data_IF_718350485802
#
_entry.id   IF_718350485802
#
_cell.length_a   1.000
_cell.length_b   1.000
_cell.length_c   1.000
_cell.angle_alpha   90.00
_cell.angle_beta   90.00
_cell.angle_gamma   90.00
#
_symmetry.space_group_name_H-M   'P 1'
#
loop_
_entity.id
_entity.type
_entity.pdbx_description
1 polymer ?
#
# COMPACT_ATOMS: atom_id res chain seq x y z
N UNK A 1 -37.58 36.68 -4.39
CA UNK A 1 -36.47 35.93 -3.06
C UNK A 1 -35.42 35.62 -4.41
N UNK A 2 -34.53 36.25 -3.53
CA UNK A 2 -32.86 36.05 -4.21
C UNK A 2 -32.75 34.65 -3.84
N UNK A 3 -31.96 34.08 -5.05
CA UNK A 3 -31.56 32.55 -5.04
C UNK A 3 -30.87 32.43 -3.89
N UNK A 4 -31.14 31.69 -2.79
CA UNK A 4 -30.17 30.84 -1.75
C UNK A 4 -29.16 30.04 -2.57
N UNK A 5 -28.26 29.89 -2.14
CA UNK A 5 -27.43 28.61 -2.37
C UNK A 5 -27.76 27.38 -2.13
N UNK A 6 -28.80 27.25 -1.74
CA UNK A 6 -29.99 26.23 -1.14
C UNK A 6 -30.80 25.97 -1.96
N UNK A 7 -30.85 27.02 -3.15
CA UNK A 7 -31.61 26.18 -4.52
C UNK A 7 -31.22 26.14 -5.55
N UNK A 8 -29.93 26.49 -5.85
CA UNK A 8 -29.18 26.50 -6.67
C UNK A 8 -28.84 24.56 -7.17
N UNK A 9 -28.85 24.23 -8.41
CA UNK A 9 -28.73 22.99 -9.19
C UNK A 9 -26.83 22.57 -8.51
N UNK A 10 -26.53 21.33 -8.36
CA UNK A 10 -25.23 20.98 -8.35
C UNK A 10 -24.16 21.12 -8.64
N UNK A 11 -24.73 21.21 -10.27
CA UNK A 11 -23.91 21.07 -11.53
C UNK A 11 -23.39 23.32 -12.06
N UNK A 12 -24.43 24.02 -10.86
CA UNK A 12 -24.00 25.20 -11.23
C UNK A 12 -22.75 25.63 -9.61
N UNK A 13 -23.70 24.67 -8.48
CA UNK A 13 -21.96 25.24 -7.20
C UNK A 13 -20.73 24.15 -7.60
N UNK A 14 -20.43 23.25 -8.97
CA UNK A 14 -19.69 23.07 -9.34
C UNK A 14 -18.80 23.95 -10.09
N UNK A 15 -19.43 24.63 -11.20
CA UNK A 15 -19.20 25.52 -12.05
C UNK A 15 -18.88 26.82 -11.11
N UNK A 16 -19.30 26.91 -10.10
CA UNK A 16 -19.04 28.02 -8.80
C UNK A 16 -17.62 27.98 -8.35
N UNK A 17 -17.36 26.68 -7.55
CA UNK A 17 -16.40 26.66 -7.10
C UNK A 17 -15.14 25.78 -8.13
N UNK A 18 -14.95 25.56 -9.44
CA UNK A 18 -14.20 25.98 -10.27
C UNK A 18 -13.94 26.97 -11.07
N UNK A 19 -14.63 28.07 -11.03
CA UNK A 19 -13.98 29.16 -11.29
C UNK A 19 -13.77 30.36 -9.78
N UNK A 20 -13.98 29.48 -8.86
CA UNK A 20 -13.37 30.20 -7.25
C UNK A 20 -11.71 30.20 -7.71
N UNK A 21 -11.23 28.83 -8.33
CA UNK A 21 -9.76 28.51 -8.37
C UNK A 21 -9.39 28.80 -9.66
N UNK A 22 -10.20 29.77 -10.15
CA UNK A 22 -9.38 29.40 -12.15
C UNK A 22 -7.98 30.59 -12.52
N UNK A 23 -7.71 31.51 -11.28
CA UNK A 23 -6.67 32.59 -11.26
C UNK A 23 -5.78 31.89 -10.28
N UNK A 24 -6.28 30.18 -9.77
CA UNK A 24 -4.92 29.83 -9.06
C UNK A 24 -4.25 29.04 -10.09
N UNK A 25 -3.22 29.59 -10.40
CA UNK A 25 -2.28 28.88 -11.70
C UNK A 25 -1.65 28.03 -10.88
N UNK A 26 -1.47 26.85 -11.13
CA UNK A 26 -0.28 26.30 -9.53
C UNK A 26 0.94 26.97 -10.58
N UNK A 27 1.78 27.36 -9.81
CA UNK A 27 3.30 28.34 -9.92
C UNK A 27 4.17 27.60 -11.06
N UNK A 28 4.48 27.97 -11.85
CA UNK A 28 4.96 27.53 -12.86
C UNK A 28 6.91 26.54 -12.43
N UNK A 29 6.77 26.97 -11.36
CA UNK A 29 7.79 26.26 -10.50
C UNK A 29 7.67 25.07 -10.03
N UNK A 30 6.40 24.88 -9.42
CA UNK A 30 5.91 23.83 -8.57
C UNK A 30 4.42 23.63 -9.04
N UNK A 31 4.02 22.48 -9.83
CA UNK A 31 2.95 22.13 -10.30
C UNK A 31 1.54 21.80 -9.36
N UNK A 32 1.79 21.83 -8.03
CA UNK A 32 0.78 21.26 -7.21
C UNK A 32 -0.74 20.87 -7.75
N UNK A 33 -1.19 19.95 -8.18
CA UNK A 33 -2.44 19.67 -8.35
C UNK A 33 -3.30 19.84 -6.97
N UNK A 34 -2.28 19.92 -6.06
CA UNK A 34 -3.22 19.86 -4.31
C UNK A 34 -4.02 21.77 -4.23
N UNK A 35 -3.41 22.66 -4.97
CA UNK A 35 -4.30 23.80 -4.34
C UNK A 35 -5.18 23.93 -5.14
N UNK A 36 -5.65 23.54 -6.55
CA UNK A 36 -7.16 23.47 -6.77
C UNK A 36 -8.17 22.42 -5.38
N UNK A 37 -8.27 21.18 -5.86
CA UNK A 37 -9.05 20.15 -4.69
C UNK A 37 -8.34 21.07 -3.10
N UNK A 38 -7.87 21.30 -2.59
CA UNK A 38 -8.23 22.33 -1.26
C UNK A 38 -9.13 23.16 -1.17
N UNK A 39 -9.60 23.88 -2.42
CA UNK A 39 -10.31 25.22 -1.86
C UNK A 39 -11.25 24.72 -2.14
N UNK A 40 -11.87 23.53 -3.23
CA UNK A 40 -13.12 22.92 -3.30
C UNK A 40 -13.90 22.20 -1.94
N UNK A 41 -12.31 21.48 -1.27
CA UNK A 41 -12.53 20.63 -0.44
C UNK A 41 -13.11 21.93 1.16
N UNK A 42 -12.48 22.81 0.93
CA UNK A 42 -12.77 23.97 2.10
C UNK A 42 -14.19 24.53 1.72
N UNK A 43 -14.94 24.60 0.54
CA UNK A 43 -16.00 24.56 0.15
C UNK A 43 -17.51 23.54 0.92
N UNK A 44 -16.67 22.12 0.38
CA UNK A 44 -17.50 21.64 0.63
C UNK A 44 -18.10 21.19 2.18
N UNK A 45 -17.01 21.63 2.86
CA UNK A 45 -16.90 21.97 4.67
C UNK A 45 -17.32 22.91 5.52
N UNK A 46 -17.99 23.66 4.46
CA UNK A 46 -18.59 24.94 4.84
C UNK A 46 -19.90 24.72 5.35
N UNK A 47 -20.64 23.73 4.87
CA UNK A 47 -21.76 23.17 4.84
C UNK A 47 -22.33 22.33 4.11
N UNK A 48 -23.51 21.47 5.33
CA UNK A 48 -23.51 19.85 4.90
C UNK A 48 -24.14 19.74 3.81
N UNK A 49 -25.13 20.70 2.92
CA UNK A 49 -26.12 20.37 1.57
C UNK A 49 -24.65 20.24 0.90
N UNK A 50 -23.85 21.07 0.48
CA UNK A 50 -22.73 20.99 0.10
C UNK A 50 -21.55 19.88 -0.27
N UNK A 51 -21.90 19.58 1.08
CA UNK A 51 -20.78 18.15 1.68
C UNK A 51 -21.48 16.88 0.58
N UNK A 52 -23.18 17.18 1.03
CA UNK A 52 -23.83 15.71 0.63
C UNK A 52 -23.86 15.86 -0.79
N UNK A 53 -23.81 17.33 -1.61
CA UNK A 53 -24.02 16.92 -3.09
C UNK A 53 -22.42 17.03 -3.60
N UNK A 54 -21.90 18.08 -3.13
CA UNK A 54 -20.16 18.05 -4.02
C UNK A 54 -19.59 17.19 -3.52
N UNK A 55 -19.38 16.07 -2.67
CA UNK A 55 -18.21 15.59 -2.23
C UNK A 55 -18.12 14.01 -3.15
N UNK A 56 -19.09 13.50 -4.08
CA UNK A 56 -19.23 12.28 -4.60
C UNK A 56 -18.69 13.24 -6.18
N UNK A 57 -18.89 14.27 -6.28
CA UNK A 57 -18.23 14.99 -7.28
C UNK A 57 -16.67 14.80 -7.46
N UNK A 58 -16.67 15.67 -6.17
CA UNK A 58 -14.57 15.97 -5.79
C UNK A 58 -13.89 14.04 -6.12
N UNK A 59 -14.49 13.01 -5.26
CA UNK A 59 -13.79 12.06 -5.32
C UNK A 59 -13.63 11.68 -7.24
N UNK A 60 -15.00 11.84 -7.61
CA UNK A 60 -14.92 11.63 -9.68
C UNK A 60 -13.87 11.99 -10.02
N UNK A 61 -13.94 13.23 -9.79
CA UNK A 61 -12.89 13.99 -10.36
C UNK A 61 -11.72 13.99 -10.10
N UNK A 62 -11.35 13.07 -8.34
CA UNK A 62 -9.71 12.91 -8.33
C UNK A 62 -9.48 11.65 -8.84
N UNK A 63 -10.15 10.84 -8.93
CA UNK A 63 -9.94 9.54 -10.03
C UNK A 63 -9.88 9.70 -11.11
N UNK A 64 -10.44 10.67 -11.67
CA UNK A 64 -10.15 10.72 -13.26
C UNK A 64 -9.27 11.64 -13.70
N UNK A 65 -9.26 12.83 -13.09
CA UNK A 65 -8.03 13.83 -13.45
C UNK A 65 -6.41 14.12 -12.72
N UNK A 66 -6.65 13.41 -11.34
CA UNK A 66 -5.21 13.60 -10.58
C UNK A 66 -4.82 11.97 -10.50
N UNK A 67 -3.39 12.03 -10.68
CA UNK A 67 -2.52 10.86 -10.60
C UNK A 67 -2.37 10.19 -9.36
N UNK A 68 -2.16 9.00 -9.26
CA UNK A 68 -2.18 8.02 -8.32
C UNK A 68 -1.41 8.57 -6.87
N UNK A 69 -0.56 8.50 -7.60
CA UNK A 69 0.32 9.24 -6.47
C UNK A 69 0.06 10.67 -5.61
N UNK A 70 -0.96 11.66 -6.15
CA UNK A 70 -1.89 12.46 -5.31
C UNK A 70 -3.59 12.24 -4.92
N UNK A 71 -3.72 10.36 -5.58
CA UNK A 71 -4.97 10.32 -5.29
C UNK A 71 -5.34 10.30 -3.60
N UNK A 72 -6.54 10.98 -3.43
CA UNK A 72 -7.08 10.81 -1.90
C UNK A 72 -7.47 9.22 -1.44
N UNK A 73 -7.16 8.41 -2.33
CA UNK A 73 -7.56 7.18 -2.02
C UNK A 73 -5.44 7.00 -1.15
N UNK A 74 -4.87 7.34 -1.52
CA UNK A 74 -3.45 6.84 -1.33
C UNK A 74 -3.09 7.46 -0.09
N UNK A 75 -3.09 8.78 -0.24
CA UNK A 75 -3.54 9.87 0.99
C UNK A 75 -4.50 8.78 2.24
N UNK A 76 -5.53 8.68 1.92
CA UNK A 76 -6.40 7.73 3.33
C UNK A 76 -5.43 6.16 3.98
N UNK A 77 -5.18 6.20 2.75
CA UNK A 77 -4.46 4.65 3.01
C UNK A 77 -2.91 4.98 4.11
N UNK A 78 -2.07 6.08 3.54
CA UNK A 78 -1.04 6.45 4.40
C UNK A 78 -1.96 7.22 5.87
N UNK A 79 -2.66 7.69 6.03
CA UNK A 79 -3.16 8.94 7.61
C UNK A 79 -4.11 7.55 7.88
N UNK A 80 -4.54 6.20 7.36
CA UNK A 80 -5.02 5.23 8.32
C UNK A 80 -6.79 5.66 8.34
N UNK A 81 -7.06 6.35 6.81
CA UNK A 81 -8.78 6.86 7.41
C UNK A 81 -9.28 5.58 6.72
N UNK A 82 -9.96 4.72 7.23
CA UNK A 82 -10.87 4.03 6.36
C UNK A 82 -11.84 4.82 5.90
N UNK A 83 -12.51 5.11 6.45
CA UNK A 83 -13.61 5.64 5.70
C UNK A 83 -13.70 6.55 4.44
N UNK A 84 -12.63 6.98 4.38
CA UNK A 84 -12.03 7.70 3.45
C UNK A 84 -11.85 6.32 2.30
N UNK A 85 -11.46 5.36 2.56
CA UNK A 85 -11.14 4.35 1.58
C UNK A 85 -12.28 3.89 1.07
N UNK A 86 -12.94 3.68 2.23
CA UNK A 86 -14.10 3.16 2.01
C UNK A 86 -15.38 3.82 1.21
N UNK A 87 -15.52 5.10 1.48
CA UNK A 87 -15.97 6.18 0.36
C UNK A 87 -15.21 6.01 -1.19
N UNK A 88 -13.83 6.37 -1.01
CA UNK A 88 -13.72 6.49 -2.51
C UNK A 88 -13.96 4.65 -3.50
N UNK A 89 -14.10 3.72 -2.83
CA UNK A 89 -14.05 2.27 -3.62
C UNK A 89 -15.24 2.48 -3.73
N UNK A 90 -16.67 3.05 -2.85
CA UNK A 90 -17.55 3.49 -3.67
C UNK A 90 -17.87 3.88 -4.27
N UNK A 91 -17.05 5.08 -4.72
CA UNK A 91 -17.31 5.82 -5.77
C UNK A 91 -16.54 4.99 -6.94
N UNK A 92 -15.82 3.81 -7.08
CA UNK A 92 -15.24 3.07 -7.85
C UNK A 92 -14.01 3.35 -8.17
N UNK A 93 -13.10 3.50 -6.68
CA UNK A 93 -11.26 3.99 -6.61
C UNK A 93 -10.84 2.11 -7.07
N UNK A 94 -10.32 2.17 -7.43
CA UNK A 94 -9.52 0.60 -7.97
C UNK A 94 -8.55 0.44 -7.02
N UNK A 95 -8.44 -0.46 -5.99
CA UNK A 95 -7.89 -1.05 -4.42
C UNK A 95 -6.86 -1.62 -4.89
N UNK A 96 -6.23 -2.12 -5.95
CA UNK A 96 -5.43 -2.78 -6.83
C UNK A 96 -4.46 -2.41 -7.60
N UNK A 97 -4.62 -1.11 -7.39
CA UNK A 97 -3.42 -0.23 -8.94
C UNK A 97 -1.74 -0.25 -8.19
N UNK A 98 -1.39 -0.52 -8.92
CA UNK A 98 0.28 -0.38 -8.87
C UNK A 98 0.61 1.11 -9.11
N UNK A 99 1.35 1.35 -8.37
CA UNK A 99 1.54 3.15 -8.04
C UNK A 99 3.24 2.84 -8.20
N UNK A 100 3.29 3.73 -9.53
CA UNK A 100 4.98 4.02 -9.76
C UNK A 100 4.94 5.16 -9.77
N UNK A 101 6.60 5.39 -9.01
CA UNK A 101 6.81 6.91 -8.51
C UNK A 101 8.06 7.13 -9.01
N UNK A 102 8.62 8.10 -10.26
CA UNK A 102 9.24 8.99 -10.99
C UNK A 102 9.84 9.82 -10.99
N UNK A 103 11.18 10.46 -10.83
CA UNK A 103 11.41 11.88 -10.69
C UNK A 103 10.74 12.49 -11.30
N UNK A 104 9.57 12.71 -12.36
CA UNK A 104 8.63 13.72 -12.85
C UNK A 104 7.43 13.83 -11.90
N UNK A 105 7.42 12.76 -10.92
CA UNK A 105 5.80 12.35 -10.40
C UNK A 105 6.91 12.62 -9.02
N UNK A 106 7.39 13.40 -8.32
CA UNK A 106 7.85 13.18 -7.27
C UNK A 106 7.47 13.84 -5.98
N UNK A 107 6.34 14.37 -6.65
CA UNK A 107 5.52 14.85 -5.44
C UNK A 107 4.34 13.40 -4.96
N UNK A 108 4.40 13.22 -4.12
CA UNK A 108 3.52 12.38 -3.35
C UNK A 108 2.98 13.37 -2.32
N UNK A 109 1.78 13.86 -2.03
CA UNK A 109 0.95 14.45 -0.86
C UNK A 109 1.24 13.48 0.66
N UNK A 110 1.22 12.41 0.22
CA UNK A 110 1.65 11.42 1.58
C UNK A 110 3.11 11.25 2.23
N UNK A 111 4.12 11.92 1.53
CA UNK A 111 5.77 11.52 1.02
C UNK A 111 6.56 13.22 0.89
N UNK A 112 5.52 14.10 0.22
CA UNK A 112 6.36 15.82 0.18
C UNK A 112 6.99 15.08 -0.99
N UNK A 113 8.01 16.56 -1.18
CA UNK A 113 9.17 16.60 -1.98
C UNK A 113 10.07 15.33 -1.90
N UNK A 114 9.91 14.74 -2.55
CA UNK A 114 11.13 13.51 -2.67
C UNK A 114 12.14 14.30 -3.27
N UNK A 115 13.36 14.52 -2.31
CA UNK A 115 14.94 15.02 -3.30
C UNK A 115 15.54 13.56 -3.13
N UNK A 116 15.41 12.88 -4.20
CA UNK A 116 16.01 11.29 -4.18
C UNK A 116 17.57 11.99 -3.84
N UNK A 117 18.39 11.03 -2.89
CA UNK A 117 20.12 11.49 -2.35
C UNK A 117 20.37 10.92 -3.97
N UNK A 118 21.36 12.05 -4.55
CA UNK A 118 22.46 11.38 -6.06
C UNK A 118 23.05 10.45 -5.33
N UNK A 119 23.54 9.74 -4.24
CA UNK A 119 24.34 8.81 -4.12
C UNK A 119 23.36 7.65 -3.65
N UNK A 120 22.15 7.99 -3.71
CA UNK A 120 21.38 6.33 -3.54
C UNK A 120 21.75 5.68 -4.09
N UNK A 121 21.69 4.24 -4.28
CA UNK A 121 21.77 3.05 -5.34
C UNK A 121 21.15 3.04 -6.18
N UNK A 122 19.90 3.65 -5.73
CA UNK A 122 18.34 3.43 -6.91
C UNK A 122 18.21 4.76 -6.99
N UNK A 123 19.18 5.77 -7.07
CA UNK A 123 19.09 6.52 -7.78
C UNK A 123 18.59 6.74 -9.12
N UNK A 124 17.34 7.52 -9.75
CA UNK A 124 16.84 7.29 -11.55
C UNK A 124 15.93 5.93 -11.28
N UNK A 125 15.90 5.02 -10.21
CA UNK A 125 15.06 3.80 -10.96
C UNK A 125 14.03 4.14 -9.90
N UNK A 126 12.70 3.73 -10.79
CA UNK A 126 11.22 3.82 -10.48
C UNK A 126 10.98 3.30 -9.02
N UNK A 127 9.98 3.71 -8.29
CA UNK A 127 9.65 2.91 -7.02
C UNK A 127 8.63 2.59 -7.50
N UNK A 128 7.71 0.92 -7.28
CA UNK A 128 6.81 0.93 -7.33
C UNK A 128 6.51 -0.27 -6.43
N UNK A 129 5.19 0.07 -6.06
CA UNK A 129 4.12 -0.56 -4.91
C UNK A 129 2.54 0.01 -4.92
N UNK A 130 1.85 -0.42 -3.91
CA UNK A 130 0.29 -0.44 -4.02
C UNK A 130 0.10 -0.06 -2.92
N UNK A 131 -1.18 0.10 -2.39
CA UNK A 131 -2.46 0.70 -1.27
C UNK A 131 -1.94 -0.22 -0.28
N UNK A 132 -1.49 -1.60 -0.71
CA UNK A 132 -1.21 -2.37 1.08
C UNK A 132 0.09 -2.60 1.29
N UNK A 133 0.94 -2.27 0.79
CA UNK A 133 2.12 -1.89 0.57
C UNK A 133 2.29 -0.86 2.03
N UNK A 134 2.00 0.23 1.71
CA UNK A 134 1.56 1.76 2.21
C UNK A 134 0.70 1.23 3.15
N UNK A 135 -0.14 0.43 3.16
CA UNK A 135 -1.14 0.04 4.46
C UNK A 135 -0.27 -0.21 5.55
N UNK A 136 0.77 -1.04 5.12
CA UNK A 136 1.47 -1.99 5.98
C UNK A 136 2.40 -1.68 6.66
N UNK A 137 2.99 -0.43 5.67
CA UNK A 137 4.29 0.21 6.27
C UNK A 137 3.90 1.03 7.47
N UNK A 138 2.51 1.22 7.30
CA UNK A 138 1.66 2.59 8.45
C UNK A 138 1.01 1.65 9.66
N UNK A 139 0.89 0.35 9.35
CA UNK A 139 0.40 -0.66 10.36
C UNK A 139 -0.96 -0.24 10.68
N UNK A 140 -1.84 0.19 9.57
CA UNK A 140 -3.25 -0.08 9.41
C UNK A 140 -4.04 -1.38 9.38
N UNK A 141 -3.90 -2.32 10.52
CA UNK A 141 -4.81 -3.71 9.75
C UNK A 141 -5.50 -3.70 9.82
N UNK A 142 -7.07 -2.39 10.10
CA UNK A 142 -8.08 -2.18 9.27
C UNK A 142 -8.02 -2.27 7.97
N UNK A 143 -7.56 -0.98 7.16
CA UNK A 143 -7.33 -1.21 5.46
C UNK A 143 -6.62 -2.21 5.31
N UNK A 144 -5.73 -3.06 5.35
CA UNK A 144 -5.44 -4.03 5.01
C UNK A 144 -5.94 -5.18 4.98
N UNK A 145 -6.79 -5.50 5.94
CA UNK A 145 -8.03 -6.08 5.90
C UNK A 145 -8.82 -6.36 4.73
N UNK A 146 -9.49 -5.01 4.59
CA UNK A 146 -10.84 -4.23 4.19
C UNK A 146 -10.45 -4.25 2.48
N UNK A 147 -8.80 -3.85 1.79
CA UNK A 147 -8.50 -4.21 0.65
C UNK A 147 -8.36 -5.66 0.45
N UNK A 148 -7.85 -6.20 0.89
CA UNK A 148 -7.56 -7.83 0.82
C UNK A 148 -9.02 -8.75 0.35
N UNK A 149 -10.00 -8.33 1.69
CA UNK A 149 -11.46 -8.64 0.66
C UNK A 149 -12.50 -8.07 0.19
N UNK A 150 -11.76 -6.81 -0.16
CA UNK A 150 -12.28 -6.10 -1.70
C UNK A 150 -11.30 -6.38 -2.85
N UNK A 151 -10.26 -6.97 -2.81
CA UNK A 151 -9.31 -8.07 -4.34
C UNK A 151 -8.25 -7.40 -4.63
N UNK A 152 -7.60 -6.76 -3.62
CA UNK A 152 -6.19 -6.28 -3.55
C UNK A 152 -5.71 -7.85 -3.41
N UNK A 153 -4.35 -7.64 -3.99
CA UNK A 153 -3.56 -8.90 -4.59
C UNK A 153 -2.71 -9.01 -3.20
N UNK A 154 -2.63 -9.91 -2.44
CA UNK A 154 -1.69 -10.10 -1.29
C UNK A 154 -0.43 -10.62 -1.57
N UNK A 155 -0.20 -10.74 -2.92
CA UNK A 155 0.88 -11.22 -3.58
C UNK A 155 1.16 -10.25 -4.59
N UNK A 156 1.26 -8.92 -4.12
CA UNK A 156 1.33 -7.38 -5.36
C UNK A 156 2.50 -7.33 -4.90
N UNK A 157 3.56 -7.11 -6.25
CA UNK A 157 4.92 -6.91 -6.43
C UNK A 157 5.01 -5.53 -5.62
N UNK A 158 5.99 -5.33 -5.29
CA UNK A 158 6.70 -4.21 -4.94
C UNK A 158 8.21 -4.16 -5.21
N UNK A 159 9.24 -2.90 -5.89
CA UNK A 159 10.40 -2.59 -6.09
C UNK A 159 11.09 -1.56 -5.60
N UNK A 160 11.98 -1.92 -4.92
CA UNK A 160 12.44 -0.20 -4.65
C UNK A 160 12.16 0.10 -3.22
N UNK A 161 10.72 -0.63 -2.89
CA UNK A 161 10.12 -0.26 -1.92
C UNK A 161 10.03 -0.26 -0.85
N UNK A 162 10.35 -1.65 0.12
CA UNK A 162 11.07 -1.35 1.03
C UNK A 162 12.36 -1.72 1.92
N UNK A 163 13.45 -2.51 1.35
CA UNK A 163 15.02 -2.61 1.30
C UNK A 163 15.78 -2.72 0.52
N UNK A 164 17.13 -2.21 0.47
CA UNK A 164 18.23 -2.94 -0.87
C UNK A 164 18.86 -4.17 -0.09
N UNK A 165 18.52 -5.03 0.17
CA UNK A 165 19.20 -6.18 0.74
C UNK A 165 20.14 -7.13 -0.53
N UNK A 166 21.27 -7.09 -0.22
CA UNK A 166 21.43 -7.65 -1.52
C UNK A 166 21.23 -9.05 -2.25
N UNK A 167 20.33 -9.56 -1.11
CA UNK A 167 19.73 -11.06 -1.96
C UNK A 167 18.63 -10.60 -2.28
N UNK A 168 18.04 -9.50 -2.07
CA UNK A 168 16.34 -9.36 -2.90
C UNK A 168 16.43 -8.29 -3.61
N UNK A 169 18.23 -8.01 -4.26
CA UNK A 169 18.07 -6.59 -5.46
C UNK A 169 17.98 -7.48 -6.79
N UNK A 170 16.70 -6.54 -7.46
CA UNK A 170 16.41 -6.36 -8.33
C UNK A 170 15.02 -7.40 -8.67
N UNK A 171 14.32 -8.03 -7.32
CA UNK A 171 13.32 -9.33 -7.39
C UNK A 171 12.43 -8.05 -6.72
N UNK A 172 11.00 -8.43 -7.04
CA UNK A 172 9.84 -8.37 -6.95
C UNK A 172 9.84 -8.67 -5.04
N UNK A 173 9.32 -7.77 -4.31
CA UNK A 173 9.41 -8.16 -3.28
C UNK A 173 7.71 -8.44 -2.75
N UNK A 174 6.97 -9.02 -1.73
CA UNK A 174 5.61 -9.21 -2.16
C UNK A 174 5.42 -8.72 -0.19
N UNK A 175 4.17 -7.86 -0.33
CA UNK A 175 3.46 -7.70 1.47
C UNK A 175 3.94 -8.36 2.75
N UNK A 176 4.49 -10.06 2.44
CA UNK A 176 4.67 -10.38 3.96
C UNK A 176 6.23 -10.39 4.13
N UNK A 177 6.84 -9.71 2.91
CA UNK A 177 8.41 -9.63 3.02
C UNK A 177 8.23 -8.61 4.24
N UNK A 178 7.64 -7.34 3.55
CA UNK A 178 7.85 -6.23 4.66
C UNK A 178 7.10 -6.07 6.02
N UNK A 179 6.00 -7.20 6.37
CA UNK A 179 5.80 -7.41 7.55
C UNK A 179 6.83 -8.53 8.26
N UNK A 180 7.34 -9.30 7.93
CA UNK A 180 8.59 -9.91 8.49
C UNK A 180 9.94 -9.33 8.53
N UNK A 181 10.16 -8.46 8.08
CA UNK A 181 11.54 -7.74 8.06
C UNK A 181 11.79 -6.04 8.51
N UNK A 182 10.27 -5.42 8.41
CA UNK A 182 10.21 -4.17 8.22
C UNK A 182 9.76 -3.50 9.49
N UNK A 183 9.24 -4.79 10.81
CA UNK A 183 8.46 -4.39 11.96
C UNK A 183 9.66 -3.44 12.82
N UNK A 184 9.61 -2.13 12.54
CA UNK A 184 10.75 -1.08 13.12
C UNK A 184 10.93 -0.87 13.94
N UNK A 185 12.51 -1.22 14.25
CA UNK A 185 13.07 -0.57 15.52
C UNK A 185 14.55 -0.40 15.15
N UNK A 186 15.08 -0.87 13.67
CA UNK A 186 16.62 -0.22 12.99
C UNK A 186 16.46 0.43 12.30
N UNK A 187 16.48 1.93 12.11
CA UNK A 187 16.34 3.17 11.64
C UNK A 187 17.12 3.26 10.36
N UNK A 188 17.55 2.36 9.57
CA UNK A 188 18.18 1.73 8.83
C UNK A 188 17.59 1.29 7.86
N UNK A 189 16.26 0.71 7.57
CA UNK A 189 15.52 1.05 6.46
C UNK A 189 16.01 2.45 6.01
N UNK A 190 16.74 2.48 4.82
CA UNK A 190 16.89 4.09 4.50
C UNK A 190 15.49 4.30 3.56
N UNK A 191 14.46 4.19 3.80
CA UNK A 191 13.47 4.93 3.64
C UNK A 191 12.76 6.00 4.84
N UNK A 192 13.61 6.78 4.70
CA UNK A 192 13.09 8.24 5.61
C UNK A 192 12.43 8.46 4.70
N UNK A 193 10.66 8.37 4.22
CA UNK A 193 10.04 8.54 3.54
C UNK A 193 8.99 8.92 4.37
N UNK A 194 8.97 9.97 5.35
CA UNK A 194 7.68 10.85 6.01
C UNK A 194 7.62 12.30 5.59
N UNK A 195 7.17 13.09 5.21
CA UNK A 195 6.55 14.63 5.04
C UNK A 195 6.19 14.87 6.18
N UNK A 196 5.84 14.23 7.11
CA UNK A 196 5.08 14.58 8.63
C UNK A 196 6.39 14.05 9.60
N UNK A 197 7.15 14.60 9.77
CA UNK A 197 7.62 14.45 11.20
C UNK A 197 6.69 15.42 12.10
N UNK A 198 5.36 15.09 11.68
CA UNK A 198 4.66 15.75 12.54
C UNK A 198 3.94 14.38 13.73
N UNK A 199 4.46 14.89 15.03
CA UNK A 199 4.23 14.05 15.93
C UNK A 199 2.93 13.44 16.07
N UNK A 200 1.93 13.55 14.99
CA UNK A 200 0.51 13.35 14.79
C UNK A 200 0.20 12.37 14.32
N UNK A 201 0.99 11.92 13.54
CA UNK A 201 0.93 10.74 12.73
C UNK A 201 1.80 9.47 13.60
N UNK A 202 0.59 9.12 15.06
CA UNK A 202 0.71 7.74 15.50
C UNK A 202 1.03 6.72 14.42
N UNK A 203 2.11 5.78 14.41
CA UNK A 203 2.56 5.02 13.94
C UNK A 203 1.70 3.54 14.36
N UNK A 204 0.77 3.07 13.43
CA UNK A 204 -0.46 2.11 13.82
C UNK A 204 0.55 1.37 15.06
N UNK A 205 -0.50 1.43 16.37
CA UNK A 205 -0.01 0.72 17.35
C UNK A 205 -0.44 -0.74 17.21
N UNK A 206 -1.15 -1.43 16.04
CA UNK A 206 -1.55 -2.14 15.76
C UNK A 206 0.25 -3.44 15.27
N UNK A 207 -0.24 -4.91 16.17
CA UNK A 207 0.76 -5.33 15.85
C UNK A 207 1.60 -6.00 15.04
N UNK A 208 2.77 -6.23 14.87
CA UNK A 208 3.05 -6.91 13.25
C UNK A 208 2.60 -8.32 12.95
N UNK A 209 2.91 -9.25 14.61
CA UNK A 209 2.08 -10.55 14.95
C UNK A 209 0.12 -10.47 14.24
N UNK A 210 -0.24 -9.48 14.39
CA UNK A 210 -1.40 -9.24 13.83
C UNK A 210 -1.53 -9.02 12.11
N UNK A 211 -0.75 -8.50 10.96
CA UNK A 211 -0.46 -8.26 9.80
C UNK A 211 -0.37 -9.48 9.26
N UNK A 212 0.86 -10.21 9.79
CA UNK A 212 1.25 -11.40 9.15
C UNK A 212 0.15 -13.06 9.93
N UNK A 213 -0.31 -12.96 10.81
CA UNK A 213 -1.71 -13.85 10.54
C UNK A 213 -2.28 -13.40 9.34
N UNK A 214 -2.96 -12.20 9.96
CA UNK A 214 -3.89 -11.63 8.65
C UNK A 214 -3.63 -12.36 7.54
N UNK A 215 -2.44 -11.84 6.42
CA UNK A 215 -1.86 -12.16 5.18
C UNK A 215 -1.50 -13.81 5.10
N UNK A 216 -1.10 -14.40 6.07
CA UNK A 216 -1.62 -16.04 5.64
C UNK A 216 -2.30 -16.38 5.62
N UNK A 217 -3.69 -16.01 6.66
CA UNK A 217 -4.70 -16.27 6.58
C UNK A 217 -5.46 -16.29 5.44
N UNK A 218 -5.29 -14.75 4.55
CA UNK A 218 -5.38 -14.71 3.44
C UNK A 218 -5.05 -15.19 2.10
N UNK A 219 -3.57 -16.19 2.80
CA UNK A 219 -3.78 -17.02 1.50
C UNK A 219 -1.69 -16.15 1.07
N UNK A 220 -1.30 -15.37 1.80
CA UNK A 220 -0.11 -14.77 1.27
C UNK A 220 1.24 -15.77 1.90
N UNK A 221 2.38 -16.41 1.23
CA UNK A 221 2.88 -17.72 1.41
C UNK A 221 4.32 -17.23 0.95
N UNK A 222 4.68 -16.07 0.18
CA UNK A 222 5.53 -15.50 -0.55
C UNK A 222 6.32 -14.24 -0.59
N UNK A 223 7.83 -14.35 -0.08
CA UNK A 223 8.16 -13.33 0.26
C UNK A 223 8.74 -12.07 -0.56
N UNK A 224 9.19 -12.72 -1.72
CA UNK A 224 9.49 -12.73 -3.22
C UNK A 224 9.50 -13.48 -3.97
N UNK A 225 9.57 -13.23 -5.88
CA UNK A 225 9.56 -14.67 -6.36
C UNK A 225 10.31 -16.11 -6.50
N UNK A 226 9.65 -16.70 -6.25
CA UNK A 226 10.23 -17.93 -5.76
C UNK A 226 10.78 -18.45 -4.58
N UNK A 227 10.88 -17.20 -3.52
CA UNK A 227 11.34 -17.03 -2.35
C UNK A 227 9.93 -17.26 -1.41
N UNK A 228 9.69 -18.57 -0.60
CA UNK A 228 8.70 -19.32 0.48
C UNK A 228 8.53 -18.75 1.92
N UNK A 229 7.62 -17.61 2.49
CA UNK A 229 8.15 -17.61 3.67
C UNK A 229 7.79 -18.74 4.71
N UNK A 230 8.01 -19.77 4.67
CA UNK A 230 7.94 -20.60 6.01
C UNK A 230 9.29 -20.95 6.43
N UNK A 231 10.56 -20.88 6.12
CA UNK A 231 11.61 -20.71 6.58
C UNK A 231 11.59 -19.22 7.45
N UNK A 232 11.22 -18.11 7.71
CA UNK A 232 11.27 -16.72 8.03
C UNK A 232 9.96 -17.23 9.11
N UNK A 233 8.91 -17.68 8.61
CA UNK A 233 8.08 -17.78 9.66
C UNK A 233 8.32 -18.63 11.09
N UNK A 234 9.16 -19.56 10.53
CA UNK A 234 9.58 -20.48 11.46
C UNK A 234 10.90 -19.70 12.45
N UNK A 235 11.37 -19.37 12.00
CA UNK A 235 12.76 -18.92 12.65
C UNK A 235 12.25 -17.94 13.77
N UNK A 236 10.94 -17.27 13.85
CA UNK A 236 10.42 -15.92 14.03
C UNK A 236 8.96 -16.34 14.85
N UNK A 237 8.52 -18.37 15.22
CA UNK A 237 8.15 -18.63 15.81
C UNK A 237 6.40 -18.78 15.27
N UNK A 238 6.24 -18.14 14.19
CA UNK A 238 4.73 -18.34 13.76
C UNK A 238 4.05 -19.94 13.32
N UNK A 239 4.90 -20.64 14.41
CA UNK A 239 4.70 -22.58 14.03
C UNK A 239 3.49 -22.30 13.29
N UNK A 240 2.19 -22.27 13.99
CA UNK A 240 0.50 -22.18 13.33
C UNK A 240 0.35 -22.11 11.93
N UNK A 241 1.03 -21.03 11.52
CA UNK A 241 1.28 -20.24 10.35
C UNK A 241 1.79 -21.03 9.18
N UNK A 242 3.14 -21.69 9.50
CA UNK A 242 4.17 -22.85 9.19
C UNK A 242 3.08 -23.80 8.58
N UNK A 243 2.44 -24.23 9.54
CA UNK A 243 1.71 -25.65 9.23
C UNK A 243 0.41 -25.44 8.38
N UNK A 244 -0.35 -23.89 8.25
CA UNK A 244 -0.71 -23.90 7.12
C UNK A 244 -0.58 -23.82 5.89
N UNK A 245 1.00 -23.15 5.47
CA UNK A 245 1.54 -23.05 4.86
C UNK A 245 2.22 -24.54 3.85
N UNK A 246 2.70 -25.35 4.74
CA UNK A 246 2.68 -26.93 4.50
C UNK A 246 1.81 -27.83 4.11
N UNK A 247 0.52 -27.19 4.21
CA UNK A 247 -0.57 -28.07 3.37
C UNK A 247 -1.23 -27.31 2.26
N UNK A 248 -0.21 -26.27 1.88
CA UNK A 248 -0.64 -25.98 0.27
C UNK A 248 0.69 -26.87 -0.83
N UNK A 249 -0.18 -27.27 -1.99
CA UNK A 249 0.29 -28.14 -3.24
C UNK A 249 1.04 -27.17 -4.45
N UNK A 250 1.54 -25.71 -4.03
CA UNK A 250 2.14 -25.03 -4.54
C UNK A 250 3.94 -25.72 -4.79
N UNK A 251 4.04 -25.08 -5.56
CA UNK A 251 5.71 -25.71 -6.02
C UNK A 251 6.71 -25.26 -5.15
N UNK A 252 6.78 -23.97 -4.77
CA UNK A 252 7.47 -23.09 -3.97
C UNK A 252 7.24 -24.06 -2.46
N UNK A 253 6.08 -24.11 -1.87
CA UNK A 253 5.67 -24.22 -0.61
C UNK A 253 6.17 -25.79 -0.44
N UNK A 254 5.99 -26.66 -1.39
CA UNK A 254 6.11 -28.22 -1.40
C UNK A 254 8.26 -28.17 -1.55
N UNK A 255 8.29 -27.76 -1.83
CA UNK A 255 10.42 -27.32 -2.01
C UNK A 255 10.74 -26.55 -0.71
N UNK A 256 9.78 -25.64 -0.58
CA UNK A 256 10.63 -24.90 0.84
C UNK A 256 10.37 -25.93 2.05
N UNK A 257 9.12 -26.23 1.92
CA UNK A 257 8.83 -26.97 3.05
C UNK A 257 9.80 -28.90 3.22
N UNK A 258 10.04 -29.22 2.39
CA UNK A 258 10.87 -30.39 2.15
C UNK A 258 12.10 -29.80 2.94
N UNK A 259 13.09 -28.60 2.45
CA UNK A 259 13.93 -28.23 2.80
C UNK A 259 14.04 -27.94 4.56
N UNK A 260 12.68 -27.58 5.07
CA UNK A 260 12.07 -26.96 6.70
C UNK A 260 12.50 -28.39 7.06
N UNK A 261 11.83 -29.47 6.62
CA UNK A 261 11.65 -30.67 6.78
C UNK A 261 12.95 -31.28 7.12
N UNK A 262 14.16 -31.15 5.98
CA UNK A 262 14.99 -31.46 6.28
C UNK A 262 15.82 -31.38 7.19
N UNK A 263 15.82 -29.48 7.76
CA UNK A 263 16.89 -28.86 8.60
C UNK A 263 15.67 -28.91 9.99
N UNK A 264 14.87 -29.53 10.12
CA UNK A 264 14.03 -30.24 11.32
C UNK A 264 14.13 -31.19 11.71
N UNK A 265 14.90 -32.40 11.14
CA UNK A 265 15.22 -33.79 10.71
C UNK A 265 13.85 -34.40 11.08
N UNK A 266 12.69 -33.95 10.42
CA UNK A 266 11.19 -34.66 10.15
C UNK A 266 11.03 -35.59 8.87
N UNK A 267 11.50 -36.85 9.39
CA UNK A 267 11.86 -37.86 8.24
C UNK A 267 10.08 -37.66 7.47
N UNK A 268 8.83 -37.87 8.65
CA UNK A 268 7.58 -38.29 8.19
C UNK A 268 7.24 -37.27 7.60
N UNK A 269 7.42 -35.70 7.74
CA UNK A 269 6.75 -34.42 6.64
C UNK A 269 7.60 -34.75 5.60
N UNK A 270 9.17 -34.83 5.65
CA UNK A 270 9.91 -35.04 4.07
C UNK A 270 8.70 -36.02 3.32
N UNK A 271 8.59 -37.20 4.40
CA UNK A 271 7.95 -38.22 3.24
C UNK A 271 6.98 -37.91 2.63
N UNK A 272 5.87 -37.41 3.18
CA UNK A 272 4.69 -36.93 2.73
C UNK A 272 4.86 -35.77 1.81
N UNK A 273 5.83 -34.65 1.76
CA UNK A 273 6.04 -33.64 0.74
C UNK A 273 6.45 -33.80 -0.55
N UNK A 274 6.90 -35.38 0.03
CA UNK A 274 7.60 -36.11 -1.30
C UNK A 274 6.72 -36.98 -2.12
N UNK A 275 5.40 -37.23 -1.40
CA UNK A 275 4.57 -37.87 -1.91
C UNK A 275 3.59 -37.30 -2.16
N UNK A 276 3.34 -35.47 -1.72
CA UNK A 276 2.78 -34.42 -2.27
C UNK A 276 3.61 -33.63 -4.09
N UNK A 277 4.87 -34.49 -4.45
CA UNK A 277 5.35 -33.92 -5.24
C UNK A 277 6.32 -32.69 -5.25
N UNK A 278 6.61 -32.33 -4.36
CA UNK A 278 8.04 -31.90 -4.04
C UNK A 278 9.35 -32.79 -4.26
N UNK A 279 10.00 -31.97 -5.42
CA UNK A 279 11.22 -32.26 -5.76
C UNK A 279 12.45 -31.55 -4.99
N UNK A 280 13.21 -32.71 -4.56
CA UNK A 280 14.75 -32.05 -3.42
C UNK A 280 15.45 -31.15 -4.71
N UNK A 281 15.38 -31.95 -5.92
CA UNK A 281 16.47 -31.23 -7.16
C UNK A 281 15.90 -29.68 -7.92
N UNK A 282 14.72 -29.63 -7.58
CA UNK A 282 14.09 -28.18 -8.23
C UNK A 282 15.41 -27.16 -7.73
N UNK A 283 15.97 -26.94 -8.63
CA UNK A 283 16.94 -25.31 -8.84
C UNK A 283 14.92 -24.34 -8.48
N UNK A 284 14.89 -23.03 -7.51
CA UNK A 284 14.61 -22.10 -7.77
C UNK A 284 14.93 -21.52 -9.40
#
# INVERSE_FOLDING_TARGET
MAPSLDTLPMETLLEIAEMCTWDSLPSSTNPHPASYARSHAALVRTCRRLYQGLNRALYLRNLKEDPLTASCLLWAVNVGNIDTVKRAHMYGAALDSSIEVTEETTYCPPWGDIEPDPNDLFYGLPYQFSFIHVAILRKHVAIVQYLIENGADVHAPSLNFCCDDETYRGVPLFPLHQCLFHDGVDGTSAIEWGPLEDESSSLGNESTPALVNLLVSKGAYMLAEDVSAIGDLSSEGYGDLVKKLLNRSDKVSLWAGLHFAASTNDLRLATDLIQRGADAAATT
#
